data_IF_884916050777
#
_entry.id   IF_884916050777
#
_cell.length_a   1.000
_cell.length_b   1.000
_cell.length_c   1.000
_cell.angle_alpha   90.00
_cell.angle_beta   90.00
_cell.angle_gamma   90.00
#
_symmetry.space_group_name_H-M   'P 1'
#
loop_
_entity.id
_entity.type
_entity.pdbx_description
1 polymer ?
#
# COMPACT_ATOMS: atom_id res chain seq x y z
N UNK A 1 -12.56 7.69 0.60
CA UNK A 1 -11.84 7.36 2.13
C UNK A 1 -11.52 8.50 2.48
N UNK A 2 -10.80 8.80 3.76
CA UNK A 2 -10.03 9.33 4.30
C UNK A 2 -9.18 8.54 4.92
N UNK A 3 -7.97 8.54 4.62
CA UNK A 3 -6.79 7.79 5.35
C UNK A 3 -5.53 8.79 5.77
N UNK A 4 -5.01 8.42 6.88
CA UNK A 4 -3.35 9.38 7.39
C UNK A 4 -2.66 7.81 7.88
N UNK A 5 -1.36 8.30 7.79
CA UNK A 5 -0.43 7.29 8.53
C UNK A 5 -0.15 8.22 9.96
N UNK A 6 -0.07 7.39 11.28
CA UNK A 6 0.53 8.72 12.14
C UNK A 6 1.14 7.41 13.19
N UNK A 7 1.77 8.17 13.59
CA UNK A 7 3.35 7.12 14.44
C UNK A 7 3.40 5.75 13.92
N UNK A 8 3.84 5.75 12.38
CA UNK A 8 4.08 5.09 11.57
C UNK A 8 2.75 3.31 11.33
N UNK A 9 1.66 3.97 11.99
CA UNK A 9 0.45 2.94 11.60
C UNK A 9 -0.18 4.19 10.71
N UNK A 10 -1.08 3.23 9.90
CA UNK A 10 -2.54 3.26 8.68
C UNK A 10 -3.22 3.33 9.36
N UNK A 11 -4.23 4.72 9.55
CA UNK A 11 -5.63 4.63 9.93
C UNK A 11 -6.55 5.18 8.95
N UNK A 12 -7.90 4.66 8.89
CA UNK A 12 -9.02 4.95 8.18
C UNK A 12 -9.21 6.31 8.93
N UNK A 13 -9.70 7.59 8.62
CA UNK A 13 -10.22 8.83 9.26
C UNK A 13 -11.49 8.94 9.03
N UNK A 14 -12.09 9.67 10.05
CA UNK A 14 -13.26 10.31 9.44
C UNK A 14 -13.07 11.94 8.57
N UNK A 15 -13.92 12.62 8.40
CA UNK A 15 -13.73 13.72 7.56
C UNK A 15 -12.54 14.90 8.15
N UNK A 16 -12.85 14.84 9.19
CA UNK A 16 -11.84 15.78 10.36
C UNK A 16 -10.50 15.20 10.49
N UNK A 17 -10.42 14.33 9.98
CA UNK A 17 -8.77 13.59 10.51
C UNK A 17 -8.88 12.47 11.40
N UNK A 18 -9.62 12.62 12.20
CA UNK A 18 -9.59 11.85 13.45
C UNK A 18 -9.39 10.43 12.94
N UNK A 19 -8.58 9.33 13.93
CA UNK A 19 -8.39 8.49 13.71
C UNK A 19 -9.21 7.58 14.46
N UNK A 20 -9.83 6.65 13.41
CA UNK A 20 -10.64 5.44 13.40
C UNK A 20 -10.05 4.34 13.34
N UNK A 21 -10.38 3.25 12.46
CA UNK A 21 -9.81 1.76 12.23
C UNK A 21 -8.37 2.12 11.74
N UNK A 22 -7.67 1.26 12.39
CA UNK A 22 -6.14 0.88 12.15
C UNK A 22 -6.43 0.12 11.35
N UNK A 23 -5.43 0.12 9.77
CA UNK A 23 -4.84 -0.94 8.79
C UNK A 23 -3.71 -1.81 9.00
N UNK A 24 -2.81 -1.55 9.66
CA UNK A 24 -1.48 -1.66 9.60
C UNK A 24 -0.30 -0.84 10.18
N UNK A 25 0.66 -1.13 10.95
CA UNK A 25 1.48 -1.23 12.02
C UNK A 25 3.08 -0.96 11.20
N UNK A 26 3.74 -0.18 11.25
CA UNK A 26 5.20 -0.10 10.36
C UNK A 26 5.54 0.18 9.24
N UNK A 27 3.87 1.19 9.05
CA UNK A 27 3.72 1.54 7.56
C UNK A 27 4.60 2.72 6.60
N UNK A 28 5.40 2.29 6.42
CA UNK A 28 6.29 4.01 5.47
C UNK A 28 5.12 4.39 4.47
N UNK A 29 4.31 3.77 3.76
CA UNK A 29 3.72 4.38 2.38
C UNK A 29 2.50 3.79 2.36
N UNK A 30 0.88 4.69 2.01
CA UNK A 30 0.10 3.39 2.37
C UNK A 30 -0.69 4.36 0.51
N UNK A 31 -1.34 3.92 -0.38
CA UNK A 31 -2.45 4.20 -0.93
C UNK A 31 -3.82 3.70 -1.21
N UNK A 32 -4.79 3.40 -1.41
CA UNK A 32 -6.41 3.06 -1.46
C UNK A 32 -6.80 3.12 -2.74
N UNK A 33 -7.30 1.70 -3.35
CA UNK A 33 -8.09 2.14 -4.29
C UNK A 33 -9.67 1.50 -4.15
N UNK A 34 -10.70 2.99 -4.04
CA UNK A 34 -11.87 2.62 -4.23
C UNK A 34 -12.81 2.01 -4.35
N UNK A 35 -12.55 1.55 -5.82
CA UNK A 35 -13.13 0.48 -6.57
C UNK A 35 -13.08 -0.80 -5.82
N UNK A 36 -11.82 -1.10 -5.84
CA UNK A 36 -11.88 -2.21 -4.98
C UNK A 36 -12.26 -2.33 -3.48
N UNK A 37 -12.02 -0.98 -2.60
CA UNK A 37 -11.67 -1.36 -1.33
C UNK A 37 -10.42 -2.09 -1.24
N UNK A 38 -9.28 -1.50 -1.41
CA UNK A 38 -7.80 -2.37 -1.07
C UNK A 38 -7.25 -1.07 -0.85
N UNK A 39 -6.32 -1.30 0.08
CA UNK A 39 -4.97 -0.69 0.76
C UNK A 39 -4.11 -1.33 0.17
N UNK A 40 -3.18 -0.63 -0.78
CA UNK A 40 -1.84 -0.99 -0.72
C UNK A 40 -0.67 -0.36 0.11
N UNK A 41 -0.16 -1.38 0.78
CA UNK A 41 0.73 -1.04 1.88
C UNK A 41 2.08 -0.96 1.60
N UNK A 42 3.26 -0.15 1.41
CA UNK A 42 4.49 -0.58 2.07
C UNK A 42 4.88 -0.23 3.30
N UNK A 43 5.80 -1.30 3.86
CA UNK A 43 6.21 -1.37 5.57
C UNK A 43 7.07 -0.49 5.42
N UNK A 44 7.90 -0.37 6.50
CA UNK A 44 9.48 0.36 7.04
C UNK A 44 10.73 -0.71 6.25
N UNK A 45 10.15 -1.81 6.60
CA UNK A 45 11.19 -3.11 6.50
C UNK A 45 11.24 -3.27 4.80
N UNK A 46 9.85 -2.85 3.83
CA UNK A 46 9.93 -2.73 2.45
C UNK A 46 9.40 -4.05 1.94
N UNK A 47 8.15 -4.55 2.26
CA UNK A 47 7.40 -5.25 1.85
C UNK A 47 5.85 -4.45 2.04
N UNK A 48 6.02 -4.67 -0.01
CA UNK A 48 4.32 -4.23 0.07
C UNK A 48 3.38 -6.02 0.16
N UNK A 49 2.28 -5.21 0.37
CA UNK A 49 1.10 -5.90 0.49
C UNK A 49 -0.59 -5.55 0.42
N UNK A 50 -1.26 -6.18 0.08
CA UNK A 50 -2.43 -5.52 0.01
C UNK A 50 -3.45 -6.30 1.46
N UNK A 51 -4.35 -4.40 1.97
CA UNK A 51 -5.07 -5.78 2.57
C UNK A 51 -6.34 -4.64 2.19
N UNK A 52 -7.52 -5.30 2.98
CA UNK A 52 -9.02 -4.97 2.97
C UNK A 52 -9.01 -3.37 4.23
N UNK A 53 -10.52 -2.80 3.85
CA UNK A 53 -10.40 -1.63 4.67
C UNK A 53 -10.87 -2.35 6.51
N UNK A 54 -11.00 -3.56 6.50
CA UNK A 54 -10.69 -3.99 7.74
C UNK A 54 -9.08 -4.56 9.03
N UNK A 55 -8.56 -4.39 7.87
CA UNK A 55 -6.76 -4.37 8.52
C UNK A 55 -6.14 -5.50 8.08
N UNK A 56 -7.14 -6.22 7.47
CA UNK A 56 -6.90 -8.07 7.23
C UNK A 56 -5.70 -8.21 5.61
N UNK A 57 -4.72 -8.81 6.07
CA UNK A 57 -3.90 -9.18 4.78
C UNK A 57 -4.60 -10.15 3.94
N UNK A 58 -4.61 -9.36 2.41
CA UNK A 58 -4.83 -10.49 1.47
C UNK A 58 -3.92 -10.88 0.76
N UNK A 59 -2.55 -10.31 0.43
CA UNK A 59 -1.87 -11.00 -0.23
C UNK A 59 -0.46 -10.19 0.14
N UNK A 60 0.99 -10.65 -0.06
CA UNK A 60 2.16 -9.76 -0.43
C UNK A 60 1.79 -9.65 -1.87
N UNK A 61 2.83 -8.68 -2.26
CA UNK A 61 2.55 -8.11 -3.63
C UNK A 61 4.58 -7.96 -4.05
N UNK A 62 5.40 -7.76 -3.09
CA UNK A 62 6.50 -7.39 -3.16
C UNK A 62 7.57 -6.97 -1.66
N UNK A 63 8.86 -7.44 -1.69
CA UNK A 63 9.46 -6.76 -0.60
C UNK A 63 10.85 -6.25 -1.46
N UNK A 64 11.15 -5.44 -0.05
CA UNK A 64 12.38 -4.46 -0.86
C UNK A 64 12.10 -3.47 -1.55
N UNK A 65 10.20 -2.78 -1.15
CA UNK A 65 10.28 -1.43 -2.02
C UNK A 65 10.38 -0.23 -0.97
N UNK A 66 10.40 0.77 -1.47
CA UNK A 66 10.44 1.92 -0.78
C UNK A 66 9.14 2.66 -0.40
N UNK A 67 8.68 2.42 -1.88
CA UNK A 67 7.05 2.63 -1.95
C UNK A 67 6.18 2.24 -2.69
N UNK A 68 4.84 1.92 -3.00
CA UNK A 68 4.18 1.12 -3.96
C UNK A 68 2.61 2.28 -4.18
N UNK A 69 2.33 2.28 -5.39
CA UNK A 69 1.12 2.95 -5.86
C UNK A 69 0.05 1.94 -6.69
N UNK A 70 -0.91 2.23 -6.88
CA UNK A 70 -2.05 2.03 -7.71
C UNK A 70 -2.02 3.07 -9.10
N UNK A 71 -1.94 2.04 -10.31
CA UNK A 71 -1.99 2.68 -11.15
C UNK A 71 -2.75 2.41 -12.55
N UNK A 72 -3.85 2.72 -12.77
CA UNK A 72 -5.09 1.99 -13.50
C UNK A 72 -5.25 0.97 -12.53
N UNK A 73 -4.90 -0.06 -14.05
CA UNK A 73 -4.87 -2.20 -13.97
C UNK A 73 -3.77 -2.37 -13.65
N UNK A 74 -2.87 -1.84 -13.14
CA UNK A 74 -1.42 -1.72 -12.78
C UNK A 74 -0.64 -1.12 -11.26
N UNK A 75 0.25 -2.17 -10.40
CA UNK A 75 1.15 -1.57 -9.46
C UNK A 75 1.98 -1.34 -10.06
N UNK A 76 2.76 0.79 -9.49
CA UNK A 76 3.92 0.99 -10.02
C UNK A 76 4.69 0.97 -8.31
N UNK A 77 5.66 0.51 -8.44
CA UNK A 77 6.68 -0.10 -7.19
C UNK A 77 7.74 0.68 -7.14
N UNK A 78 8.56 1.65 -6.46
CA UNK A 78 9.54 1.99 -6.28
C UNK A 78 10.69 1.03 -5.22
N UNK A 79 11.99 0.57 -5.84
CA UNK A 79 12.37 -0.30 -5.36
C UNK A 79 13.71 -0.43 -4.65
N UNK A 80 14.22 -0.54 -3.31
CA UNK A 80 15.28 -0.12 -2.86
C UNK A 80 16.72 0.01 -3.47
N UNK A 81 16.67 -0.80 -4.15
CA UNK A 81 17.57 -0.79 -5.52
C UNK A 81 17.91 0.82 -6.54
N UNK A 82 16.88 1.37 -6.28
CA UNK A 82 16.74 3.10 -7.25
C UNK A 82 15.66 2.34 -8.65
N UNK A 83 15.30 0.70 -9.00
CA UNK A 83 14.55 0.57 -9.73
C UNK A 83 13.20 0.62 -9.78
N UNK A 84 12.34 0.96 -10.47
CA UNK A 84 11.06 0.89 -10.92
C UNK A 84 10.40 -0.24 -11.47
N UNK A 85 9.53 -1.09 -10.71
CA UNK A 85 9.08 -2.02 -11.14
C UNK A 85 7.05 -1.96 -11.98
N UNK A 86 6.65 -2.08 -12.56
CA UNK A 86 5.35 -2.29 -13.17
C UNK A 86 5.17 -3.77 -13.03
N UNK A 87 4.25 -4.17 -11.71
CA UNK A 87 3.06 -4.99 -11.41
C UNK A 87 1.62 -5.53 -12.07
N UNK A 88 1.52 -6.30 -12.27
CA UNK A 88 -0.21 -6.27 -12.54
C UNK A 88 -1.06 -6.57 -11.14
N UNK A 89 -1.87 -6.15 -10.44
CA UNK A 89 -2.83 -6.36 -9.31
C UNK A 89 -2.78 -7.78 -8.14
N UNK A 90 -1.83 -8.80 -9.00
CA UNK A 90 -1.94 -9.97 -8.28
C UNK A 90 -0.01 -10.28 -7.87
N UNK A 91 0.54 -8.74 -8.34
CA UNK A 91 1.86 -8.91 -7.92
C UNK A 91 2.96 -9.24 -8.93
N UNK A 92 2.40 -9.99 -9.85
CA UNK A 92 3.16 -10.34 -10.82
C UNK A 92 4.09 -9.43 -11.47
N UNK A 93 5.54 -9.22 -11.63
CA UNK A 93 6.49 -8.23 -12.49
C UNK A 93 5.93 -8.52 -13.97
N UNK A 94 5.57 -7.31 -14.58
CA UNK A 94 5.70 -7.22 -15.88
C UNK A 94 6.80 -6.51 -16.72
N UNK A 95 7.02 -5.22 -16.48
CA UNK A 95 8.23 -5.20 -16.69
C UNK A 95 9.55 -3.99 -15.97
N UNK A 96 10.37 -2.96 -15.80
CA UNK A 96 10.41 -2.40 -15.35
C UNK A 96 10.58 -0.97 -16.25
N UNK A 97 10.68 0.32 -15.37
CA UNK A 97 10.38 1.63 -16.04
C UNK A 97 12.23 2.15 -15.80
#
# INVERSE_FOLDING_TARGET
MNYKISNQTLFICDTYGNTGRRIADNVSFGTYDDAQKIFLVTSINGKVETRDINGNQIRTITENAIEARFSGTDLIIRKTDGRTEVRDRMGNLKRYL
#
